data_IF_540742675031
#
_entry.id   IF_540742675031
#
_cell.length_a   1.000
_cell.length_b   1.000
_cell.length_c   1.000
_cell.angle_alpha   90.00
_cell.angle_beta   90.00
_cell.angle_gamma   90.00
#
_symmetry.space_group_name_H-M   'P 1'
#
loop_
_entity.id
_entity.type
_entity.pdbx_description
1 polymer ?
#
# COMPACT_ATOMS: atom_id res chain seq x y z
N UNK A 1 -19.74 -8.11 5.44
CA UNK A 1 -19.91 -8.59 4.05
C UNK A 1 -21.42 -8.10 4.00
N UNK A 2 -22.34 -8.68 4.61
CA UNK A 2 -23.67 -8.08 4.59
C UNK A 2 -23.76 -6.71 4.80
N UNK A 3 -23.46 -5.96 5.67
CA UNK A 3 -23.84 -4.67 5.75
C UNK A 3 -23.73 -3.67 4.47
N UNK A 4 -22.06 -4.44 3.49
CA UNK A 4 -21.80 -3.88 2.41
C UNK A 4 -22.93 -4.08 1.48
N UNK A 5 -23.13 -5.24 1.41
CA UNK A 5 -24.26 -5.90 -0.07
C UNK A 5 -25.42 -4.87 0.68
N UNK A 6 -26.04 -5.10 1.95
CA UNK A 6 -27.26 -3.92 2.34
C UNK A 6 -27.25 -2.23 1.57
N UNK A 7 -25.65 -2.69 1.84
CA UNK A 7 -25.66 -0.65 1.38
C UNK A 7 -25.70 -0.69 -0.06
N UNK A 8 -24.74 -1.78 -0.71
CA UNK A 8 -25.21 -1.78 -2.38
C UNK A 8 -26.56 -1.26 -2.77
N UNK A 9 -27.58 -2.05 -2.14
CA UNK A 9 -28.84 -2.23 -1.83
C UNK A 9 -29.62 -1.52 -1.71
N UNK A 10 -29.35 -0.42 -0.71
CA UNK A 10 -29.93 1.17 -0.39
C UNK A 10 -29.19 1.98 -1.44
N UNK A 11 -28.55 1.74 -2.00
CA UNK A 11 -27.95 3.20 -3.18
C UNK A 11 -28.41 3.01 -4.33
N UNK A 12 -28.67 1.33 -4.36
CA UNK A 12 -29.66 1.17 -5.95
C UNK A 12 -30.93 1.60 -5.87
N UNK A 13 -31.81 1.23 -4.45
CA UNK A 13 -33.14 1.52 -4.29
C UNK A 13 -33.11 3.13 -4.15
N UNK A 14 -32.22 3.76 -3.40
CA UNK A 14 -32.02 5.28 -3.38
C UNK A 14 -31.63 6.33 -4.22
N UNK A 15 -31.23 5.54 -5.52
CA UNK A 15 -30.57 5.88 -6.64
C UNK A 15 -29.42 6.83 -6.42
N UNK A 16 -28.51 6.73 -5.36
CA UNK A 16 -27.18 7.24 -4.90
C UNK A 16 -26.01 6.70 -5.62
N UNK A 17 -24.86 7.18 -5.43
CA UNK A 17 -23.77 6.94 -5.67
C UNK A 17 -22.88 6.73 -4.11
N UNK A 18 -22.18 5.81 -4.45
CA UNK A 18 -21.82 5.01 -3.15
C UNK A 18 -20.25 5.74 -3.61
N UNK A 19 -19.58 6.90 -2.54
CA UNK A 19 -18.49 6.41 -2.08
C UNK A 19 -17.71 5.83 -1.34
N UNK A 20 -16.25 5.34 -1.43
CA UNK A 20 -15.53 4.34 -0.96
C UNK A 20 -14.40 5.36 -0.23
N UNK A 21 -14.13 4.74 0.70
CA UNK A 21 -12.28 5.58 2.02
C UNK A 21 -11.92 4.27 2.47
N UNK A 22 -10.88 4.31 1.83
CA UNK A 22 -9.70 3.79 3.19
C UNK A 22 -9.43 4.77 3.99
N UNK A 23 -7.62 4.83 3.70
CA UNK A 23 -6.58 5.84 4.39
C UNK A 23 -6.84 7.18 4.03
N UNK A 24 -7.69 7.58 3.07
CA UNK A 24 -8.26 8.79 2.72
C UNK A 24 -7.07 9.54 1.96
N UNK A 25 -6.00 8.90 1.69
CA UNK A 25 -4.69 9.49 1.01
C UNK A 25 -5.14 9.79 -0.67
N UNK A 26 -6.24 9.13 -1.10
CA UNK A 26 -5.90 9.14 -2.77
C UNK A 26 -6.58 11.07 -2.88
N UNK A 27 -5.67 11.43 -3.76
CA UNK A 27 -5.93 12.84 -4.45
C UNK A 27 -6.79 13.06 -5.51
N UNK A 28 -7.19 11.92 -6.10
CA UNK A 28 -7.93 12.10 -7.40
C UNK A 28 -9.85 12.17 -7.20
N UNK A 29 -9.89 12.26 -6.34
CA UNK A 29 -11.56 12.63 -5.81
C UNK A 29 -12.35 11.92 -6.10
N UNK A 30 -12.11 10.49 -5.92
CA UNK A 30 -13.15 9.27 -6.40
C UNK A 30 -13.62 8.69 -4.81
N UNK A 31 -13.43 9.14 -4.36
CA UNK A 31 -13.49 9.20 -2.49
C UNK A 31 -14.54 9.93 -2.04
N UNK A 32 -14.91 10.58 -2.79
CA UNK A 32 -16.15 11.72 -2.12
C UNK A 32 -17.30 12.39 -3.18
N UNK A 33 -18.33 11.62 -3.74
CA UNK A 33 -19.78 12.24 -4.61
C UNK A 33 -20.47 13.09 -4.20
N UNK A 34 -20.72 13.87 -4.22
CA UNK A 34 -22.05 14.78 -4.10
C UNK A 34 -23.28 14.08 -3.86
N UNK A 35 -23.64 14.18 -2.80
CA UNK A 35 -25.04 13.17 -2.32
C UNK A 35 -24.70 11.70 -1.95
N UNK A 36 -24.06 11.24 -2.11
CA UNK A 36 -23.91 9.66 -1.95
C UNK A 36 -23.62 9.26 -0.80
N UNK A 37 -23.90 7.57 -0.83
CA UNK A 37 -23.12 7.12 0.80
C UNK A 37 -22.25 6.81 0.67
N UNK A 38 -21.99 7.17 2.25
CA UNK A 38 -19.90 6.97 2.09
C UNK A 38 -19.92 5.51 2.68
N UNK A 39 -19.08 4.88 2.58
CA UNK A 39 -18.37 3.77 3.05
C UNK A 39 -17.18 3.92 3.71
N UNK A 40 -17.19 3.83 4.49
CA UNK A 40 -15.65 3.78 5.62
C UNK A 40 -15.24 2.58 5.38
N UNK A 41 -14.13 1.59 4.95
CA UNK A 41 -13.32 0.49 4.89
C UNK A 41 -13.11 0.12 6.22
N UNK A 42 -12.32 1.54 7.06
CA UNK A 42 -10.93 1.38 7.79
C UNK A 42 -11.17 0.28 8.88
N UNK A 43 -12.50 0.19 8.97
CA UNK A 43 -12.87 -0.80 10.60
C UNK A 43 -13.03 -2.27 9.65
N UNK A 44 -13.35 -2.86 8.18
CA UNK A 44 -13.10 -3.86 8.10
C UNK A 44 -11.69 -4.02 7.19
N UNK A 45 -11.45 -4.64 8.48
CA UNK A 45 -9.65 -4.99 8.61
C UNK A 45 -9.20 -6.31 8.58
N UNK A 46 -9.93 -7.54 8.76
CA UNK A 46 -9.61 -8.57 9.60
C UNK A 46 -8.06 -9.25 8.73
N UNK A 47 -7.39 -9.79 9.14
CA UNK A 47 -6.22 -10.02 8.78
C UNK A 47 -5.62 -11.76 8.83
N UNK A 48 -5.79 -12.42 8.24
CA UNK A 48 -5.73 -14.22 8.21
C UNK A 48 -4.30 -14.21 7.35
N UNK A 49 -2.93 -14.90 8.10
CA UNK A 49 -1.63 -15.57 7.40
C UNK A 49 -1.94 -17.17 7.35
N UNK A 50 -1.64 -17.53 6.09
CA UNK A 50 -1.73 -18.96 5.60
C UNK A 50 -0.20 -19.84 5.80
N UNK A 51 0.00 -20.47 6.31
CA UNK A 51 1.47 -20.81 6.66
C UNK A 51 1.75 -22.02 5.49
N UNK A 52 0.69 -22.46 5.15
CA UNK A 52 0.88 -23.61 3.92
C UNK A 52 1.01 -23.41 2.86
N UNK A 53 0.61 -22.08 2.54
CA UNK A 53 0.50 -21.63 1.04
C UNK A 53 1.24 -20.37 1.20
N UNK A 54 2.08 -19.75 2.79
CA UNK A 54 2.79 -18.25 2.34
C UNK A 54 2.23 -17.10 2.55
N UNK A 55 0.58 -17.43 1.94
CA UNK A 55 -0.26 -16.16 1.50
C UNK A 55 -0.84 -15.76 3.07
N UNK A 56 -1.29 -13.98 2.38
CA UNK A 56 -1.92 -13.65 3.56
C UNK A 56 -3.19 -12.91 3.00
N UNK A 57 -4.58 -13.59 3.62
CA UNK A 57 -5.71 -12.46 3.28
C UNK A 57 -6.32 -11.55 3.94
N UNK A 58 -6.46 -10.81 3.67
CA UNK A 58 -6.59 -9.57 4.22
C UNK A 58 -7.90 -9.04 3.67
N UNK A 59 -8.84 -7.85 4.60
CA UNK A 59 -9.88 -7.62 4.16
C UNK A 59 -9.60 -5.96 3.22
N UNK A 60 -10.40 -5.26 2.62
CA UNK A 60 -9.51 -3.95 2.14
C UNK A 60 -9.34 -2.70 3.18
N UNK A 61 -9.85 -2.65 4.31
CA UNK A 61 -10.00 -1.95 5.35
C UNK A 61 -8.27 -1.88 6.11
N UNK A 62 -7.61 -3.20 6.06
CA UNK A 62 -6.50 -3.29 6.59
C UNK A 62 -5.46 -2.42 6.09
N UNK A 63 -4.67 -1.70 6.86
CA UNK A 63 -3.67 -1.01 6.54
C UNK A 63 -2.30 -1.84 6.25
N UNK A 64 -1.42 -1.92 5.67
CA UNK A 64 -0.08 -2.32 5.49
C UNK A 64 0.38 -2.73 6.25
N UNK A 65 0.62 -1.12 7.40
CA UNK A 65 1.78 -1.84 8.80
C UNK A 65 0.38 -2.70 9.80
N UNK A 66 -0.89 -2.79 9.71
CA UNK A 66 -1.70 -4.33 10.31
C UNK A 66 -0.84 -5.06 9.87
N UNK A 67 -1.11 -5.53 8.86
CA UNK A 67 -0.54 -6.60 7.72
C UNK A 67 1.48 -6.92 8.15
N UNK A 68 1.99 -5.83 7.90
CA UNK A 68 3.31 -5.83 8.54
C UNK A 68 3.47 -6.51 9.71
N UNK A 69 2.67 -5.91 10.40
CA UNK A 69 2.60 -6.43 12.33
C UNK A 69 2.25 -7.45 12.58
N UNK A 70 1.33 -8.21 11.52
CA UNK A 70 0.46 -9.07 11.57
C UNK A 70 2.08 -10.52 10.90
N UNK A 71 2.39 -10.35 9.88
CA UNK A 71 3.32 -11.27 8.61
C UNK A 71 4.80 -11.32 10.02
N UNK A 72 5.34 -10.28 10.57
CA UNK A 72 6.63 -10.16 11.25
C UNK A 72 6.70 -11.21 12.30
N UNK A 73 5.68 -11.18 12.62
CA UNK A 73 5.18 -12.84 13.82
C UNK A 73 5.91 -14.54 13.33
N UNK A 74 5.46 -14.47 12.27
CA UNK A 74 5.36 -15.78 11.18
C UNK A 74 6.80 -15.39 10.20
N UNK A 75 7.89 -14.24 10.81
CA UNK A 75 9.11 -14.44 10.05
C UNK A 75 8.38 -14.40 8.25
N UNK A 76 7.52 -13.65 7.64
CA UNK A 76 7.13 -12.90 6.45
C UNK A 76 7.04 -11.50 6.49
N UNK A 77 6.73 -11.16 5.10
CA UNK A 77 6.73 -9.51 4.89
C UNK A 77 6.17 -9.63 3.62
N UNK A 78 5.11 -8.34 2.99
CA UNK A 78 4.67 -8.43 1.87
C UNK A 78 5.24 -8.01 0.85
N UNK A 79 4.93 -8.38 -0.19
CA UNK A 79 5.88 -8.77 -1.59
C UNK A 79 5.88 -7.13 -2.20
N UNK A 80 4.87 -6.39 -2.29
CA UNK A 80 4.69 -5.09 -2.56
C UNK A 80 3.65 -4.27 -2.05
N UNK A 81 4.29 -3.02 -1.43
CA UNK A 81 3.15 -2.15 -1.05
C UNK A 81 4.09 -0.60 -1.46
N UNK A 82 3.41 0.87 -1.17
CA UNK A 82 3.66 2.17 -1.19
C UNK A 82 4.92 2.10 -0.36
N UNK A 83 5.70 2.97 -0.25
CA UNK A 83 6.90 3.44 0.44
C UNK A 83 6.49 3.42 1.95
N UNK A 84 4.85 4.18 2.19
CA UNK A 84 4.27 4.51 3.25
C UNK A 84 3.85 2.75 3.61
N UNK A 85 3.37 2.54 4.53
CA UNK A 85 2.40 1.24 5.29
C UNK A 85 1.15 2.46 6.10
N UNK A 86 0.61 3.03 5.47
CA UNK A 86 -0.08 3.86 6.48
C UNK A 86 -1.20 3.68 5.57
N UNK A 87 -1.27 3.47 4.11
CA UNK A 87 -2.38 2.89 3.09
C UNK A 87 -3.06 1.76 3.36
N UNK A 88 -4.26 1.81 2.94
CA UNK A 88 -5.30 0.34 2.99
C UNK A 88 -4.69 -0.25 1.56
N UNK A 89 -5.07 -1.55 1.49
CA UNK A 89 -5.18 -2.86 0.90
C UNK A 89 -5.90 -2.38 -0.37
N UNK A 90 -7.10 -2.14 -0.01
CA UNK A 90 -8.38 -1.38 -0.95
C UNK A 90 -7.53 -0.44 -1.79
N UNK A 91 -7.80 0.40 -1.09
CA UNK A 91 -6.98 1.74 -1.70
C UNK A 91 -6.01 1.68 -2.65
N UNK A 92 -4.74 0.68 -2.72
CA UNK A 92 -3.77 0.41 -2.95
C UNK A 92 -3.84 -0.28 -4.23
N UNK A 93 -4.80 -1.57 -3.86
CA UNK A 93 -5.09 -2.24 -5.41
C UNK A 93 -6.37 -1.38 -6.48
N UNK A 94 -7.10 -0.17 -6.00
CA UNK A 94 -7.69 0.60 -6.17
C UNK A 94 -6.66 1.49 -7.50
N UNK A 95 -5.84 1.47 -7.40
CA UNK A 95 -4.77 2.58 -8.19
C UNK A 95 -4.05 1.21 -8.35
N UNK A 96 -3.77 0.46 -8.18
CA UNK A 96 -2.49 -0.74 -8.63
C UNK A 96 -1.28 -0.05 -8.25
N UNK A 97 -0.64 0.28 -7.19
CA UNK A 97 0.29 0.91 -6.41
C UNK A 97 1.42 -0.29 -6.67
N UNK A 98 2.63 0.22 -6.36
CA UNK A 98 3.68 -0.25 -6.71
C UNK A 98 4.61 0.29 -5.38
N UNK A 99 5.88 -0.58 -5.39
CA UNK A 99 6.99 -0.65 -4.07
C UNK A 99 8.26 0.07 -4.92
N UNK A 100 9.11 -0.42 -4.06
CA UNK A 100 10.90 0.07 -4.92
C UNK A 100 11.67 -0.89 -5.01
N UNK A 101 11.17 -2.09 -4.71
CA UNK A 101 11.55 -3.43 -5.07
C UNK A 101 11.80 -3.39 -6.96
N UNK A 102 12.63 -3.69 -7.61
CA UNK A 102 12.49 -3.60 -8.84
C UNK A 102 12.55 -5.05 -9.35
N UNK A 103 12.77 -6.22 -8.80
CA UNK A 103 12.02 -7.48 -8.69
C UNK A 103 10.59 -7.80 -8.86
N UNK A 104 9.99 -6.99 -8.11
CA UNK A 104 8.54 -7.21 -8.24
C UNK A 104 8.23 -5.94 -9.15
N UNK A 105 7.30 -5.80 -9.54
CA UNK A 105 6.30 -4.60 -10.62
C UNK A 105 5.75 -3.97 -9.76
N UNK A 106 4.18 -3.67 -10.59
CA UNK A 106 3.04 -3.36 -9.09
C UNK A 106 2.13 -4.42 -8.94
N UNK A 107 1.37 -3.72 -7.49
CA UNK A 107 0.82 -4.92 -6.49
C UNK A 107 0.11 -5.96 -7.14
N UNK A 108 -0.45 -6.03 -8.43
CA UNK A 108 -1.22 -7.00 -9.17
C UNK A 108 -0.43 -8.66 -9.47
N UNK A 109 0.67 -8.29 -9.28
CA UNK A 109 1.63 -9.38 -9.29
C UNK A 109 2.08 -10.27 -8.49
N UNK A 110 1.41 -9.55 -7.36
CA UNK A 110 1.52 -10.28 -5.63
C UNK A 110 0.02 -10.67 -5.31
N UNK A 111 -0.68 -10.43 -5.94
CA UNK A 111 -2.90 -11.06 -5.64
C UNK A 111 -2.59 -11.94 -6.40
N UNK A 112 -3.15 -12.63 -5.72
CA UNK A 112 -3.61 -14.55 -6.35
C UNK A 112 -5.31 -14.07 -6.73
N UNK A 113 -6.04 -13.86 -5.63
CA UNK A 113 -7.26 -13.55 -5.59
C UNK A 113 -7.94 -12.68 -5.16
N UNK A 114 -9.17 -12.01 -5.19
CA UNK A 114 -9.72 -11.09 -4.42
C UNK A 114 -11.24 -11.22 -4.56
N UNK A 115 -12.42 -10.76 -3.57
CA UNK A 115 -13.52 -10.68 -3.64
C UNK A 115 -13.84 -9.28 -3.75
N UNK A 116 -15.07 -8.76 -4.88
CA UNK A 116 -15.58 -7.68 -4.48
C UNK A 116 -16.95 -7.84 -4.51
N UNK A 117 -17.77 -6.92 -4.07
CA UNK A 117 -19.50 -6.74 -3.94
C UNK A 117 -19.63 -6.17 -5.41
N UNK A 118 -20.23 -6.41 -6.36
CA UNK A 118 -20.60 -5.87 -7.74
C UNK A 118 -21.69 -4.71 -7.28
N UNK A 119 -22.36 -4.05 -8.32
CA UNK A 119 -23.46 -3.41 -8.43
C UNK A 119 -25.15 -4.09 -7.88
N UNK A 120 -24.85 -5.36 -8.35
CA UNK A 120 -26.37 -5.98 -8.40
C UNK A 120 -26.35 -6.62 -6.61
N UNK A 121 -24.79 -6.10 -5.79
CA UNK A 121 -24.88 -6.58 -4.65
C UNK A 121 -24.55 -8.17 -4.47
N UNK A 122 -24.00 -8.62 -5.02
CA UNK A 122 -23.81 -10.28 -5.61
C UNK A 122 -22.20 -10.02 -5.47
N UNK A 123 -21.47 -10.88 -4.34
CA UNK A 123 -20.20 -11.10 -3.95
C UNK A 123 -19.63 -12.08 -5.78
N UNK A 124 -18.35 -11.46 -5.94
CA UNK A 124 -17.80 -11.75 -6.89
C UNK A 124 -16.08 -12.67 -6.68
N UNK A 125 -15.96 -13.74 -6.88
CA UNK A 125 -14.33 -14.06 -6.92
C UNK A 125 -13.55 -13.52 -8.02
N UNK A 126 -12.03 -13.45 -7.97
CA UNK A 126 -12.09 -12.75 -9.29
C UNK A 126 -10.24 -12.98 -9.04
N UNK A 127 -10.00 -14.02 -10.01
CA UNK A 127 -8.60 -14.03 -10.04
C UNK A 127 -7.65 -14.26 -11.58
N UNK A 128 -6.79 -14.77 -11.52
CA UNK A 128 -6.50 -14.89 -13.03
C UNK A 128 -7.15 -15.94 -14.22
N UNK A 129 -7.83 -16.83 -13.10
CA UNK A 129 -8.42 -18.19 -13.55
C UNK A 129 -10.16 -17.89 -13.78
N UNK A 130 -10.84 -17.18 -12.52
CA UNK A 130 -11.76 -16.93 -12.40
C UNK A 130 -11.84 -15.23 -12.70
N UNK A 131 -13.43 -14.84 -12.89
CA UNK A 131 -13.69 -13.15 -14.17
C UNK A 131 -12.56 -12.40 -14.34
N UNK A 132 -11.76 -13.37 -15.08
CA UNK A 132 -10.54 -12.49 -15.65
C UNK A 132 -10.25 -10.99 -15.86
N UNK A 133 -11.36 -11.04 -16.56
CA UNK A 133 -11.74 -9.27 -17.46
C UNK A 133 -11.71 -8.29 -16.06
N UNK A 134 -12.31 -8.98 -14.75
CA UNK A 134 -12.68 -7.97 -13.96
C UNK A 134 -11.27 -8.16 -13.33
N UNK A 135 -10.54 -8.86 -12.74
CA UNK A 135 -9.32 -9.51 -12.03
C UNK A 135 -8.42 -8.19 -12.80
N UNK A 136 -8.29 -7.81 -13.83
CA UNK A 136 -7.25 -7.04 -14.51
C UNK A 136 -8.01 -5.78 -14.34
N UNK A 137 -9.17 -5.45 -14.48
CA UNK A 137 -9.75 -4.15 -14.42
C UNK A 137 -9.87 -3.63 -13.53
N UNK A 138 -10.32 -4.69 -11.95
CA UNK A 138 -10.25 -3.84 -10.60
C UNK A 138 -8.90 -3.27 -10.03
N UNK A 139 -7.87 -3.78 -10.52
CA UNK A 139 -6.25 -2.74 -10.37
C UNK A 139 -6.17 -2.12 -11.22
N UNK A 140 -6.10 -0.76 -10.29
CA UNK A 140 -6.33 0.70 -10.94
C UNK A 140 -7.56 1.29 -12.09
N UNK A 141 -8.60 0.31 -11.54
CA UNK A 141 -10.23 0.83 -11.75
C UNK A 141 -10.42 2.13 -11.21
N UNK A 142 -9.87 2.55 -10.17
CA UNK A 142 -10.39 3.59 -9.20
C UNK A 142 -11.14 3.22 -8.02
N UNK A 143 -11.64 1.80 -8.22
CA UNK A 143 -12.81 1.48 -7.32
C UNK A 143 -14.51 1.93 -8.03
N UNK A 144 -14.23 1.73 -9.31
CA UNK A 144 -15.29 1.65 -10.33
C UNK A 144 -16.08 0.42 -10.68
N UNK A 145 -15.56 -0.57 -10.33
CA UNK A 145 -15.98 -2.05 -10.70
C UNK A 145 -16.90 -2.61 -9.56
N UNK A 146 -16.56 -2.16 -8.35
CA UNK A 146 -17.25 -2.62 -7.20
C UNK A 146 -16.50 -2.53 -6.02
N UNK A 147 -16.89 -3.09 -4.37
CA UNK A 147 -16.54 -2.59 -3.37
C UNK A 147 -15.51 -4.05 -2.94
N UNK A 148 -14.35 -3.69 -3.55
CA UNK A 148 -13.09 -5.11 -2.98
C UNK A 148 -13.64 -5.22 -1.13
N UNK A 149 -13.55 -6.23 -0.98
CA UNK A 149 -13.99 -6.45 0.47
C UNK A 149 -12.13 -7.27 0.75
N UNK A 150 -12.44 -8.85 0.09
CA UNK A 150 -11.27 -9.31 0.80
C UNK A 150 -10.12 -9.54 -0.41
N UNK A 151 -8.91 -9.91 0.12
CA UNK A 151 -7.99 -9.95 -1.07
C UNK A 151 -6.70 -11.01 -0.33
N UNK A 152 -6.51 -11.90 -1.16
CA UNK A 152 -4.99 -13.07 -1.26
C UNK A 152 -4.13 -12.47 -1.49
N UNK A 153 -2.80 -12.41 -0.71
CA UNK A 153 -1.67 -11.89 -1.62
C UNK A 153 -0.93 -12.86 -1.12
N UNK A 154 0.42 -12.83 -2.17
CA UNK A 154 1.19 -13.58 -1.54
C UNK A 154 2.52 -13.30 -0.62
N UNK A 155 3.31 -13.57 0.13
CA UNK A 155 4.19 -13.23 1.36
C UNK A 155 6.13 -13.08 0.55
N UNK A 156 6.98 -12.89 1.09
CA UNK A 156 7.95 -13.14 1.07
C UNK A 156 8.55 -13.25 2.52
N UNK A 157 9.59 -14.27 2.53
CA UNK A 157 10.71 -13.98 3.72
C UNK A 157 10.88 -12.29 4.40
N UNK A 158 10.78 -12.38 5.52
CA UNK A 158 11.50 -11.35 5.79
C UNK A 158 12.78 -11.23 6.37
N UNK A 159 13.00 -10.72 5.10
CA UNK A 159 14.99 -10.08 5.41
C UNK A 159 15.27 -9.22 6.05
N UNK A 160 16.23 -9.08 6.28
CA UNK A 160 17.21 -7.84 7.19
C UNK A 160 17.70 -7.52 6.74
N UNK A 161 17.92 -6.16 6.06
CA UNK A 161 18.95 -5.20 5.39
C UNK A 161 19.72 -4.01 5.85
N UNK A 162 20.81 -4.21 6.03
CA UNK A 162 21.89 -3.41 6.56
C UNK A 162 21.48 -1.85 5.02
N UNK A 163 21.54 -0.70 5.65
CA UNK A 163 21.12 0.57 4.67
C UNK A 163 22.70 1.10 4.55
N UNK A 164 23.44 1.43 3.17
CA UNK A 164 24.32 2.54 3.39
C UNK A 164 24.07 3.52 2.26
N UNK A 165 24.39 4.76 3.14
CA UNK A 165 23.89 6.18 2.34
C UNK A 165 25.51 6.96 1.60
N UNK A 166 25.29 6.87 0.58
CA UNK A 166 26.11 7.43 -0.30
C UNK A 166 25.82 8.44 -0.77
N UNK A 167 26.83 9.82 -1.36
CA UNK A 167 26.58 10.74 -1.60
C UNK A 167 27.24 10.90 -2.62
N UNK A 168 26.60 11.58 -4.10
CA UNK A 168 27.66 11.58 -5.30
C UNK A 168 27.71 12.87 -6.12
N UNK A 169 28.40 13.31 -6.51
CA UNK A 169 27.98 14.64 -7.77
C UNK A 169 27.29 13.92 -8.53
N UNK A 170 26.07 15.03 -9.28
CA UNK A 170 24.82 14.40 -9.95
C UNK A 170 25.46 14.01 -11.25
N UNK A 171 26.67 14.87 -11.55
CA UNK A 171 27.41 14.38 -13.35
C UNK A 171 27.65 12.95 -13.26
N UNK A 172 28.00 12.28 -12.22
CA UNK A 172 28.65 11.23 -11.96
C UNK A 172 28.08 10.23 -11.52
N UNK A 173 26.89 10.29 -10.99
CA UNK A 173 25.19 9.45 -10.36
C UNK A 173 25.11 8.79 -11.40
N UNK A 174 25.45 8.54 -12.30
CA UNK A 174 24.80 7.26 -13.62
C UNK A 174 26.22 5.95 -13.57
N UNK A 175 27.34 6.43 -13.26
CA UNK A 175 28.67 5.94 -13.51
C UNK A 175 29.00 5.21 -12.25
N UNK A 176 28.69 5.90 -11.03
CA UNK A 176 28.90 5.47 -9.47
C UNK A 176 27.65 4.48 -9.08
N UNK A 177 26.64 5.10 -9.39
CA UNK A 177 25.54 4.11 -9.30
C UNK A 177 25.42 2.55 -9.20
N UNK A 178 26.02 2.14 -10.76
CA UNK A 178 26.16 0.64 -10.88
C UNK A 178 26.92 -0.29 -10.01
N UNK A 179 28.26 0.90 -10.13
CA UNK A 179 29.47 0.59 -8.91
C UNK A 179 28.68 0.25 -7.66
N UNK A 180 28.15 0.81 -6.81
CA UNK A 180 27.64 1.20 -5.46
C UNK A 180 26.45 0.45 -5.19
N UNK A 181 25.82 0.10 -6.72
CA UNK A 181 24.74 -0.93 -6.38
C UNK A 181 25.34 -2.42 -6.50
N UNK A 182 26.22 -2.76 -6.55
CA UNK A 182 26.57 -4.05 -6.92
C UNK A 182 26.59 -5.35 -6.06
N UNK A 183 26.54 -4.84 -4.79
CA UNK A 183 26.10 -5.56 -3.55
C UNK A 183 25.04 -5.78 -3.19
N UNK A 184 24.04 -4.95 -3.54
CA UNK A 184 22.62 -4.39 -3.09
C UNK A 184 21.84 -5.51 -4.06
N UNK A 185 20.06 -5.64 -2.93
CA UNK A 185 19.25 -6.34 -3.83
C UNK A 185 18.72 -5.32 -3.96
N UNK A 186 18.38 -4.03 -3.30
CA UNK A 186 17.52 -2.30 -3.48
C UNK A 186 18.67 -1.44 -3.57
N UNK A 187 18.41 -0.44 -4.46
CA UNK A 187 18.87 1.10 -4.20
C UNK A 187 17.98 1.73 -4.97
N UNK A 188 17.94 2.70 -4.34
CA UNK A 188 17.19 4.16 -4.45
C UNK A 188 18.23 5.31 -4.39
N UNK A 189 17.78 6.12 -5.52
CA UNK A 189 18.31 7.63 -5.39
C UNK A 189 17.74 8.98 -5.30
N UNK A 190 18.11 9.82 -4.06
CA UNK A 190 17.42 10.73 -4.11
C UNK A 190 18.07 12.47 -4.68
N UNK A 191 17.60 12.98 -5.56
CA UNK A 191 18.68 14.39 -5.83
C UNK A 191 17.98 15.28 -4.88
N UNK A 192 19.08 16.17 -4.72
CA UNK A 192 19.07 16.98 -3.64
C UNK A 192 17.89 18.14 -4.13
N UNK A 193 17.42 18.58 -3.30
CA UNK A 193 15.82 19.79 -3.43
C UNK A 193 15.93 20.80 -2.64
N UNK A 194 17.56 20.38 -1.85
CA UNK A 194 18.32 22.22 -0.94
C UNK A 194 18.68 22.90 -2.18
N UNK A 195 18.18 24.37 -1.66
CA UNK A 195 18.32 25.53 -2.40
C UNK A 195 20.02 25.97 -3.91
N UNK A 196 20.53 26.10 -1.89
CA UNK A 196 22.53 25.60 -2.45
C UNK A 196 22.35 24.55 -3.09
N UNK A 197 22.28 23.26 -3.17
CA UNK A 197 22.77 22.36 -3.95
C UNK A 197 21.71 21.27 -4.45
N UNK A 198 20.63 22.52 -5.37
CA UNK A 198 19.51 21.85 -5.92
C UNK A 198 19.72 21.27 -7.44
N UNK A 199 19.68 19.47 -7.33
CA UNK A 199 20.21 18.61 -8.51
C UNK A 199 21.77 18.39 -8.50
N UNK A 200 22.40 18.85 -7.80
CA UNK A 200 23.46 18.85 -7.91
C UNK A 200 24.37 17.70 -7.00
N UNK A 201 23.80 17.47 -6.22
CA UNK A 201 24.10 15.86 -5.28
C UNK A 201 23.05 15.19 -5.24
N UNK A 202 23.18 13.56 -5.21
CA UNK A 202 22.67 12.84 -5.10
C UNK A 202 22.91 11.98 -3.93
N UNK A 203 21.71 11.81 -3.08
CA UNK A 203 21.77 10.68 -1.79
C UNK A 203 21.71 9.44 -2.44
N UNK A 204 22.17 8.33 -2.66
CA UNK A 204 21.90 7.00 -2.92
C UNK A 204 21.83 6.42 -2.00
N UNK A 205 20.77 5.46 -1.47
CA UNK A 205 20.84 4.28 -0.34
C UNK A 205 20.21 3.15 -1.11
N UNK A 206 21.84 1.94 -0.57
CA UNK A 206 21.97 0.92 -0.83
C UNK A 206 21.38 0.25 0.17
N UNK A 207 20.60 -0.92 0.00
CA UNK A 207 20.08 -2.19 0.85
C UNK A 207 20.90 -3.54 0.55
N UNK A 208 21.85 -3.85 1.66
CA UNK A 208 22.37 -5.17 1.58
C UNK A 208 21.52 -5.78 2.25
N UNK A 209 21.13 -7.38 2.10
CA UNK A 209 20.59 -8.31 3.20
C UNK A 209 22.41 -8.46 4.29
N UNK A 210 21.48 -8.85 5.42
CA UNK A 210 22.56 -9.08 6.08
C UNK A 210 21.43 -9.80 7.76
N UNK A 211 22.03 -10.65 8.24
CA UNK A 211 22.15 -11.41 9.42
C UNK A 211 21.99 -10.05 10.81
N UNK A 212 22.54 -9.41 10.82
CA UNK A 212 22.82 -8.68 12.04
C UNK A 212 21.80 -7.78 12.20
N UNK A 213 21.00 -8.01 13.79
CA UNK A 213 20.30 -7.72 14.02
C UNK A 213 20.80 -6.59 15.02
N UNK A 214 21.01 -5.02 14.88
CA UNK A 214 21.22 -4.16 15.88
C UNK A 214 19.90 -3.86 16.87
N UNK A 215 20.36 -4.14 18.08
CA UNK A 215 19.33 -3.48 19.46
C UNK A 215 18.85 -1.92 19.12
N UNK A 216 17.79 -1.62 18.22
CA UNK A 216 17.50 -0.45 18.04
C UNK A 216 16.84 0.03 19.52
N UNK A 217 18.20 0.72 20.08
CA UNK A 217 17.50 2.00 21.31
C UNK A 217 17.01 2.52 20.32
N UNK A 218 15.63 3.01 20.77
CA UNK A 218 14.73 3.48 20.22
C UNK A 218 14.60 4.79 21.42
N UNK A 219 15.51 5.54 21.13
CA UNK A 219 16.11 6.93 22.08
C UNK A 219 15.21 8.27 21.71
N UNK A 220 13.92 7.91 20.68
CA UNK A 220 12.84 8.85 20.06
C UNK A 220 11.88 9.16 21.12
N UNK A 221 12.24 7.82 22.89
CA UNK A 221 11.10 8.11 24.13
C UNK A 221 11.02 9.18 24.66
N UNK A 222 12.12 10.47 23.84
CA UNK A 222 12.35 11.69 24.46
C UNK A 222 10.80 13.16 23.67
N UNK A 223 10.27 12.60 22.51
CA UNK A 223 9.52 13.43 21.66
C UNK A 223 8.14 13.27 21.99
N UNK A 224 7.77 14.26 23.12
CA UNK A 224 6.33 14.63 22.79
C UNK A 224 5.79 14.95 22.11
N UNK A 225 5.24 14.29 21.01
CA UNK A 225 4.42 15.13 20.04
C UNK A 225 2.78 15.83 20.56
N UNK A 226 3.26 16.95 20.15
CA UNK A 226 1.51 17.67 20.63
C UNK A 226 1.05 17.74 19.48
N UNK A 227 0.08 16.71 19.86
CA UNK A 227 -1.05 17.33 18.85
C UNK A 227 -1.73 17.98 18.81
N UNK A 228 -2.37 18.78 17.97
CA UNK A 228 -2.84 19.93 17.43
C UNK A 228 -4.52 19.36 17.79
N UNK A 229 -5.28 19.63 18.66
CA UNK A 229 -6.71 19.43 18.83
C UNK A 229 -7.67 19.52 18.77
N UNK A 230 -7.46 20.82 17.50
CA UNK A 230 -8.26 21.53 16.91
C UNK A 230 -7.31 22.17 15.66
N UNK A 231 -8.24 21.57 14.17
CA UNK A 231 -7.83 22.57 13.33
C UNK A 231 -8.84 23.35 12.74
N UNK A 232 -8.46 24.76 12.89
CA UNK A 232 -10.06 25.74 12.42
C UNK A 232 -9.74 25.81 11.21
N UNK A 233 -10.78 25.53 9.96
CA UNK A 233 -10.10 25.83 8.70
C UNK A 233 -11.46 27.00 8.47
N UNK A 234 -11.29 28.14 7.72
CA UNK A 234 -12.44 28.91 7.49
C UNK A 234 -12.05 28.89 6.09
N UNK A 235 -13.39 28.10 5.96
CA UNK A 235 -13.88 28.17 4.58
C UNK A 235 -14.30 29.43 3.94
N UNK A 236 -13.65 30.37 3.20
CA UNK A 236 -14.43 31.25 2.64
C UNK A 236 -15.27 31.26 1.73
#
# INVERSE_FOLDING_TARGET
MEQIQETVQLAKDEKKKISMSGARHSMGGQNAFDNSIHLDMREFNNIQYNQEDQTVTVQSGATWKSIQNKLSKHNRSVQVMQDSNIFTVGGSIAVNAHGKDPNFSTLIHTVNEFQLVNAEGELITCSRTENPELFYAVHGGMGLFGVVTQVTLNTNPNNIYQTKLELFDSKDFLHNMEQSSADSELSEAHFSMDQDNLLKEVLVYNYKPTNTTKDVEDDITGENSIWLRKAIYRLA
#
